data_IF_652158107933
#
_entry.id   IF_652158107933
#
_cell.length_a   1.000
_cell.length_b   1.000
_cell.length_c   1.000
_cell.angle_alpha   90.00
_cell.angle_beta   90.00
_cell.angle_gamma   90.00
#
_symmetry.space_group_name_H-M   'P 1'
#
loop_
_entity.id
_entity.type
_entity.pdbx_description
1 polymer ?
#
# COMPACT_ATOMS: atom_id res chain seq x y z
N UNK A 1 -8.05 -8.82 -11.21
CA UNK A 1 -6.80 -8.25 -11.87
C UNK A 1 -5.72 -8.56 -11.44
N UNK A 2 -4.95 -9.31 -13.05
CA UNK A 2 -3.85 -9.71 -13.44
C UNK A 2 -3.04 -8.27 -13.10
N UNK A 3 -1.58 -8.51 -12.79
CA UNK A 3 -0.57 -7.49 -13.10
C UNK A 3 -0.46 -7.57 -14.25
N UNK A 4 0.08 -5.98 -15.16
CA UNK A 4 0.53 -5.98 -16.57
C UNK A 4 1.79 -6.58 -16.74
N UNK A 5 2.37 -7.25 -16.15
CA UNK A 5 3.59 -7.82 -16.58
C UNK A 5 3.11 -9.28 -16.95
N UNK A 6 1.89 -9.82 -16.68
CA UNK A 6 1.45 -11.10 -16.78
C UNK A 6 0.68 -10.83 -18.65
N UNK A 7 0.45 -10.52 -18.79
CA UNK A 7 0.68 -9.92 -20.01
C UNK A 7 1.39 -10.29 -20.85
N UNK A 8 2.76 -10.66 -20.51
CA UNK A 8 4.19 -10.81 -21.09
C UNK A 8 4.16 -12.08 -21.87
N UNK A 9 3.71 -13.01 -20.85
CA UNK A 9 3.52 -13.78 -20.99
C UNK A 9 2.56 -14.76 -21.99
N UNK A 10 1.56 -14.06 -22.42
CA UNK A 10 0.52 -14.40 -22.97
C UNK A 10 0.34 -13.97 -24.35
N UNK A 11 1.41 -12.81 -24.64
CA UNK A 11 2.17 -12.21 -25.85
C UNK A 11 2.87 -13.14 -26.84
N UNK A 12 2.65 -12.80 -27.87
CA UNK A 12 3.76 -13.41 -29.49
C UNK A 12 4.96 -13.30 -28.89
N UNK A 13 5.58 -12.53 -27.88
CA UNK A 13 6.55 -12.06 -27.58
C UNK A 13 7.47 -12.80 -26.20
N UNK A 14 5.99 -13.75 -25.78
CA UNK A 14 6.73 -14.68 -24.62
C UNK A 14 7.62 -15.73 -24.63
N UNK A 15 8.38 -15.75 -25.77
CA UNK A 15 9.29 -16.67 -25.90
C UNK A 15 10.81 -15.79 -25.52
N UNK A 16 11.02 -14.84 -26.60
CA UNK A 16 12.05 -13.94 -26.67
C UNK A 16 11.85 -13.10 -25.14
N UNK A 17 10.68 -12.67 -24.42
CA UNK A 17 10.91 -11.88 -23.15
C UNK A 17 11.04 -12.95 -21.89
N UNK A 18 11.30 -14.56 -22.10
CA UNK A 18 10.95 -15.34 -20.96
C UNK A 18 12.00 -14.71 -19.53
N UNK A 19 13.11 -14.06 -20.00
CA UNK A 19 14.04 -13.72 -19.16
C UNK A 19 13.36 -12.54 -18.44
N UNK A 20 12.71 -11.91 -19.09
CA UNK A 20 12.78 -10.03 -18.78
C UNK A 20 11.37 -9.99 -17.55
N UNK A 21 10.58 -10.92 -17.80
CA UNK A 21 9.36 -10.99 -17.03
C UNK A 21 9.90 -10.80 -15.59
N UNK A 22 10.58 -11.68 -15.18
CA UNK A 22 11.44 -11.77 -13.90
C UNK A 22 11.74 -10.54 -13.70
N UNK A 23 12.42 -9.77 -14.58
CA UNK A 23 13.04 -8.23 -14.16
C UNK A 23 11.78 -7.41 -14.20
N UNK A 24 10.84 -7.19 -14.70
CA UNK A 24 9.29 -6.62 -15.14
C UNK A 24 8.26 -7.22 -13.34
N UNK A 25 8.32 -8.38 -13.37
CA UNK A 25 8.37 -8.55 -12.07
C UNK A 25 8.62 -7.44 -10.57
N UNK A 26 10.00 -7.90 -10.61
CA UNK A 26 10.85 -7.63 -9.53
C UNK A 26 10.80 -5.85 -9.44
N UNK A 27 10.49 -4.43 -10.93
CA UNK A 27 10.92 -3.84 -10.95
C UNK A 27 9.32 -3.70 -10.70
N UNK A 28 8.20 -4.10 -10.89
CA UNK A 28 6.28 -3.55 -10.15
C UNK A 28 6.72 -3.32 -8.92
N UNK A 29 7.37 -4.78 -8.17
CA UNK A 29 7.00 -5.32 -6.69
C UNK A 29 8.09 -4.08 -5.59
N UNK A 30 8.78 -3.61 -6.31
CA UNK A 30 9.62 -2.01 -6.13
C UNK A 30 9.18 -1.15 -6.27
N UNK A 31 8.63 -0.57 -7.36
CA UNK A 31 7.35 0.19 -7.66
C UNK A 31 6.13 0.08 -6.74
N UNK A 32 6.11 -0.79 -6.28
CA UNK A 32 4.24 -0.80 -5.51
C UNK A 32 5.13 -0.69 -3.85
N UNK A 33 6.44 -0.58 -3.65
CA UNK A 33 6.82 -0.75 -2.13
C UNK A 33 7.26 1.08 -2.09
N UNK A 34 7.63 1.75 -3.08
CA UNK A 34 7.83 2.55 -3.46
C UNK A 34 6.85 4.44 -3.28
N UNK A 35 6.03 3.86 -4.46
CA UNK A 35 5.09 4.50 -4.73
C UNK A 35 3.63 4.53 -3.69
N UNK A 36 3.99 3.32 -3.10
CA UNK A 36 2.62 3.52 -1.79
C UNK A 36 2.15 4.58 -1.18
N UNK A 37 1.14 4.86 -0.65
CA UNK A 37 0.34 5.42 0.00
C UNK A 37 0.29 5.77 1.61
N UNK A 38 0.77 4.35 1.64
CA UNK A 38 0.86 4.45 3.42
C UNK A 38 2.43 5.07 3.56
N UNK A 39 3.00 5.56 2.38
CA UNK A 39 4.51 7.04 3.01
C UNK A 39 3.88 7.73 3.26
N UNK A 40 2.70 8.32 2.78
CA UNK A 40 1.99 9.38 3.51
C UNK A 40 1.95 9.55 4.58
N UNK A 41 1.94 10.91 5.64
CA UNK A 41 0.87 10.79 6.63
C UNK A 41 -0.76 10.51 6.30
N UNK A 42 -1.11 10.06 7.78
CA UNK A 42 -2.71 9.75 7.28
C UNK A 42 -3.13 10.92 7.56
N UNK A 43 -4.59 11.00 6.48
CA UNK A 43 -5.32 12.53 6.59
C UNK A 43 -6.45 12.37 7.82
N UNK A 44 -6.95 12.79 7.94
CA UNK A 44 -7.99 13.06 9.35
C UNK A 44 -8.90 12.49 8.78
N UNK A 45 -10.16 12.54 9.79
CA UNK A 45 -11.76 11.83 9.19
C UNK A 45 -11.51 11.13 8.54
N UNK A 46 -10.96 9.84 8.33
CA UNK A 46 -11.00 8.76 7.27
C UNK A 46 -11.13 9.25 5.64
N UNK A 47 -10.57 10.38 5.70
CA UNK A 47 -9.44 10.85 4.30
C UNK A 47 -8.58 9.93 3.83
N UNK A 48 -8.55 9.69 2.24
CA UNK A 48 -7.68 8.64 2.02
C UNK A 48 -6.36 9.61 1.06
N UNK A 49 -5.12 8.98 1.80
CA UNK A 49 -3.78 9.71 1.67
C UNK A 49 -3.77 8.98 0.16
N UNK A 50 -3.41 9.84 -0.78
CA UNK A 50 -3.18 9.78 -2.32
C UNK A 50 -1.29 10.17 -2.48
N UNK A 51 -0.82 9.11 -2.86
CA UNK A 51 0.70 9.88 -3.16
C UNK A 51 0.69 10.14 -5.06
N UNK A 52 1.29 11.46 -5.18
CA UNK A 52 0.89 11.66 -6.29
C UNK A 52 2.24 12.25 -6.87
N UNK A 53 3.28 11.93 -7.47
CA UNK A 53 4.47 11.81 -8.10
C UNK A 53 5.39 11.61 -6.26
N UNK A 54 6.21 12.81 -6.09
CA UNK A 54 6.62 13.22 -4.94
C UNK A 54 5.91 13.82 -3.25
N UNK A 55 4.23 14.28 -3.77
CA UNK A 55 3.92 14.69 -3.26
C UNK A 55 2.46 14.06 -2.11
N UNK A 56 2.35 14.32 -0.88
CA UNK A 56 0.85 13.55 -0.07
C UNK A 56 -0.25 14.46 -0.46
N UNK A 57 -1.42 13.90 -0.83
CA UNK A 57 -2.44 14.47 -1.26
C UNK A 57 -3.56 14.05 -0.15
N UNK A 58 -4.36 14.80 0.19
CA UNK A 58 -5.83 14.20 1.05
C UNK A 58 -6.98 14.17 0.32
N UNK A 59 -7.75 13.34 -0.06
CA UNK A 59 -9.11 13.22 -0.34
C UNK A 59 -9.95 13.16 0.61
N UNK A 60 -10.46 14.10 0.77
CA UNK A 60 -11.41 14.16 1.89
C UNK A 60 -12.87 14.03 1.64
N UNK A 61 -13.98 13.19 2.62
CA UNK A 61 -15.15 12.10 2.23
C UNK A 61 -15.86 14.11 2.31
N UNK A 62 -16.93 13.90 2.03
CA UNK A 62 -18.01 14.91 1.89
C UNK A 62 -17.98 15.57 3.08
N UNK A 63 -18.46 16.98 3.27
CA UNK A 63 -18.17 18.10 4.25
C UNK A 63 -17.06 17.63 5.36
N UNK A 64 -15.36 17.59 4.95
CA UNK A 64 -14.75 17.75 5.25
C UNK A 64 -13.81 18.45 4.54
N UNK A 65 -12.73 19.37 5.15
CA UNK A 65 -12.05 20.26 4.45
C UNK A 65 -10.43 20.64 4.78
N UNK A 66 -9.80 21.34 4.44
CA UNK A 66 -8.30 21.22 4.92
C UNK A 66 -7.26 20.32 3.74
N UNK A 67 -6.68 20.52 4.34
CA UNK A 67 -4.79 20.05 3.75
C UNK A 67 -5.05 18.79 4.37
N UNK A 68 -5.54 17.77 5.14
CA UNK A 68 -5.50 16.95 5.83
C UNK A 68 -6.69 16.52 6.36
N UNK A 69 -7.71 17.20 5.72
CA UNK A 69 -9.60 17.21 6.07
C UNK A 69 -9.45 16.96 7.35
N UNK A 70 -8.62 18.36 8.15
CA UNK A 70 -9.07 18.01 9.69
C UNK A 70 -10.11 19.61 10.13
N UNK A 71 -10.74 20.27 8.68
CA UNK A 71 -11.65 21.45 8.68
C UNK A 71 -12.94 20.43 8.97
N UNK A 72 -13.77 20.55 9.99
CA UNK A 72 -14.84 19.93 10.02
C UNK A 72 -16.00 20.18 11.60
N UNK A 73 -17.41 20.50 11.50
CA UNK A 73 -18.51 20.19 12.33
C UNK A 73 -18.49 19.25 12.53
N UNK A 74 -18.40 17.49 11.59
CA UNK A 74 -18.55 16.36 12.01
C UNK A 74 -17.52 15.70 13.08
N UNK A 75 -17.98 14.80 14.16
CA UNK A 75 -17.66 13.89 14.46
C UNK A 75 -17.60 12.07 14.43
N UNK A 76 -16.57 11.84 14.77
CA UNK A 76 -16.73 10.36 13.91
C UNK A 76 -16.31 8.63 14.45
N UNK A 77 -15.54 8.37 14.28
CA UNK A 77 -14.95 7.03 14.58
C UNK A 77 -13.33 7.76 13.29
N UNK A 78 -12.00 6.85 14.13
CA UNK A 78 -10.83 7.60 12.74
C UNK A 78 -10.70 5.45 12.77
N UNK A 79 -10.99 5.49 11.53
CA UNK A 79 -10.66 3.49 10.86
C UNK A 79 -9.07 3.62 11.04
N UNK A 80 -8.59 2.36 11.49
CA UNK A 80 -7.67 2.00 11.07
C UNK A 80 -7.09 1.87 9.83
N UNK A 81 -5.56 2.08 9.45
CA UNK A 81 -4.90 2.14 8.27
C UNK A 81 -3.66 1.43 8.52
N UNK A 82 -2.85 0.79 7.17
CA UNK A 82 -2.13 -0.09 7.43
C UNK A 82 -1.04 0.77 7.28
N UNK A 83 0.34 0.54 8.18
CA UNK A 83 1.72 1.26 8.07
C UNK A 83 1.88 0.69 6.87
N UNK A 84 3.52 1.26 6.23
CA UNK A 84 3.91 0.67 5.35
C UNK A 84 4.50 -0.87 5.60
N UNK A 85 4.72 -1.73 4.46
CA UNK A 85 5.55 -2.95 4.91
C UNK A 85 7.13 -2.56 5.50
N UNK A 86 7.10 -3.36 6.21
CA UNK A 86 8.76 -3.64 6.75
C UNK A 86 9.39 -3.81 5.10
N UNK A 87 10.72 -3.93 5.59
CA UNK A 87 11.59 -3.99 4.02
C UNK A 87 11.71 -5.80 4.38
N UNK A 88 11.67 -6.84 3.74
CA UNK A 88 12.17 -8.20 3.57
C UNK A 88 12.79 -8.74 4.77
N UNK A 89 13.34 -9.66 5.72
CA UNK A 89 13.56 -10.26 6.37
C UNK A 89 14.65 -10.74 5.37
N UNK A 90 15.89 -11.46 5.91
CA UNK A 90 16.81 -11.81 5.09
C UNK A 90 16.66 -13.71 4.79
N UNK A 91 16.95 -14.36 3.73
CA UNK A 91 16.39 -15.38 3.47
C UNK A 91 16.70 -16.62 4.83
N UNK A 92 15.61 -17.15 4.78
CA UNK A 92 15.98 -17.91 6.50
C UNK A 92 15.44 -19.33 5.98
N UNK A 93 15.88 -20.61 5.71
CA UNK A 93 14.92 -21.47 5.45
C UNK A 93 14.48 -21.27 4.44
N UNK A 94 15.06 -21.13 2.88
CA UNK A 94 14.23 -20.65 2.33
C UNK A 94 13.08 -19.78 1.60
N UNK A 95 12.34 -18.93 3.41
CA UNK A 95 11.75 -17.91 3.35
C UNK A 95 12.09 -16.80 3.91
N UNK A 96 11.08 -15.66 3.38
CA UNK A 96 11.47 -14.00 4.01
C UNK A 96 10.31 -13.99 4.83
N UNK A 97 10.35 -12.49 5.11
CA UNK A 97 8.80 -12.70 5.84
C UNK A 97 9.04 -10.76 5.90
N UNK A 98 8.12 -10.11 5.87
CA UNK A 98 7.88 -9.00 6.61
C UNK A 98 6.55 -8.54 6.92
N UNK A 99 6.38 -7.44 7.67
CA UNK A 99 5.36 -6.96 8.52
C UNK A 99 4.49 -5.80 8.28
N UNK A 100 3.80 -5.40 8.72
CA UNK A 100 3.06 -4.22 8.75
C UNK A 100 2.06 -3.90 10.08
N UNK A 101 1.98 -2.74 10.61
CA UNK A 101 1.18 -2.31 11.48
C UNK A 101 -0.05 -2.17 10.99
N UNK A 102 -1.07 -1.78 11.89
CA UNK A 102 -2.26 -1.02 11.58
C UNK A 102 -2.22 0.67 12.71
N UNK A 103 -1.80 1.25 12.53
CA UNK A 103 -1.14 2.31 12.94
C UNK A 103 -0.92 3.52 12.31
N UNK A 104 -1.41 3.54 10.98
CA UNK A 104 -1.15 5.24 10.25
C UNK A 104 -3.05 5.15 9.46
N UNK A 105 -3.49 5.75 10.28
CA UNK A 105 -3.80 6.06 11.57
C UNK A 105 -4.42 4.05 12.39
N UNK A 106 -4.01 4.38 14.20
CA UNK A 106 -4.27 3.76 14.61
C UNK A 106 -6.04 3.54 14.83
N UNK A 107 -7.14 2.22 14.89
CA UNK A 107 -8.49 3.10 15.13
C UNK A 107 -9.11 2.98 16.40
N UNK A 108 -9.38 4.44 16.09
CA UNK A 108 -10.12 5.24 17.56
C UNK A 108 -11.58 5.47 17.87
N UNK A 109 -11.92 5.64 18.97
CA UNK A 109 -13.46 5.88 19.14
C UNK A 109 -14.25 4.92 18.22
N UNK A 110 -14.13 3.54 18.55
CA UNK A 110 -15.14 2.33 17.84
C UNK A 110 -15.01 2.38 16.10
N UNK A 111 -13.31 3.10 15.91
CA UNK A 111 -14.10 2.61 14.37
C UNK A 111 -12.78 1.02 14.41
N UNK A 112 -13.16 0.65 12.39
CA UNK A 112 -13.02 -0.38 12.26
C UNK A 112 -11.24 -0.75 12.39
N UNK A 113 -10.52 -1.70 12.43
CA UNK A 113 -9.56 -2.11 12.20
C UNK A 113 -8.92 -2.81 10.76
N UNK A 114 -7.68 -3.02 11.10
CA UNK A 114 -7.21 -2.66 9.47
C UNK A 114 -7.54 -4.17 8.66
N UNK A 115 -8.23 -4.06 7.71
CA UNK A 115 -8.29 -5.65 7.13
C UNK A 115 -7.08 -6.14 6.24
N UNK A 116 -7.22 -7.74 6.51
CA UNK A 116 -5.62 -8.07 5.63
C UNK A 116 -5.05 -8.88 7.10
N UNK A 117 -3.71 -9.28 6.39
CA UNK A 117 -2.88 -9.81 7.53
C UNK A 117 -1.82 -8.91 7.76
N UNK A 118 -1.54 -8.75 8.77
CA UNK A 118 -0.05 -8.29 9.30
C UNK A 118 1.14 -8.85 9.05
N UNK A 119 1.26 -9.87 8.42
CA UNK A 119 2.67 -10.71 8.43
C UNK A 119 2.12 -11.42 6.71
N UNK A 120 3.56 -10.54 5.87
CA UNK A 120 3.47 -11.60 4.76
C UNK A 120 5.00 -12.72 4.59
N UNK A 121 4.99 -13.73 4.18
CA UNK A 121 5.70 -14.86 4.16
C UNK A 121 5.87 -15.53 2.55
N UNK A 122 7.42 -15.21 1.67
CA UNK A 122 7.82 -15.45 0.74
C UNK A 122 8.40 -16.58 0.58
N UNK A 123 8.71 -17.11 -0.29
CA UNK A 123 10.04 -18.45 -0.79
C UNK A 123 11.05 -17.21 -1.39
N UNK A 124 12.03 -17.57 -1.17
CA UNK A 124 13.02 -17.25 -1.94
C UNK A 124 13.58 -18.43 -2.77
#
# INVERSE_FOLDING_TARGET
MLPLYELVRFSTVAGPMKGKVAHLKRAYEEYLHEFNSCRCAPCRNNGVSVLQGTSCLCLCKEGYQGLACEETLRTGPTHGSWSCWSSWSACQSKKRTRERQCNKPAPLNGGHPCLGRATKTQSC
#
